data_IF_829765873879
#
_entry.id   IF_829765873879
#
_cell.length_a   1.000
_cell.length_b   1.000
_cell.length_c   1.000
_cell.angle_alpha   90.00
_cell.angle_beta   90.00
_cell.angle_gamma   90.00
#
_symmetry.space_group_name_H-M   'P 1'
#
loop_
_entity.id
_entity.type
_entity.pdbx_description
1 polymer ?
#
# COMPACT_ATOMS: atom_id res chain seq x y z
N UNK A 1 22.44 -12.28 -42.89
CA UNK A 1 22.12 -11.36 -42.67
C UNK A 1 20.46 -11.68 -41.93
N UNK A 2 20.92 -12.35 -40.75
CA UNK A 2 19.74 -12.71 -40.42
C UNK A 2 18.71 -11.50 -39.16
N UNK A 3 17.51 -10.63 -39.62
CA UNK A 3 16.90 -9.77 -38.60
C UNK A 3 17.03 -10.03 -37.18
N UNK A 4 16.93 -9.87 -36.80
CA UNK A 4 16.91 -10.14 -35.33
C UNK A 4 15.45 -9.46 -34.78
N UNK A 5 14.48 -10.29 -34.62
CA UNK A 5 13.18 -10.21 -34.19
C UNK A 5 13.12 -9.95 -32.94
N UNK A 6 13.33 -8.39 -32.63
CA UNK A 6 13.38 -7.98 -31.18
C UNK A 6 11.62 -7.47 -30.93
N UNK A 7 11.57 -8.85 -29.70
CA UNK A 7 10.26 -8.79 -29.07
C UNK A 7 10.10 -7.37 -28.25
N UNK A 8 9.46 -6.64 -28.32
CA UNK A 8 9.36 -5.18 -27.75
C UNK A 8 7.89 -5.66 -27.21
N UNK A 9 7.87 -6.16 -25.81
CA UNK A 9 6.52 -5.65 -25.26
C UNK A 9 6.28 -4.42 -24.62
N UNK A 10 5.05 -4.03 -26.29
CA UNK A 10 4.23 -2.95 -25.87
C UNK A 10 4.01 -3.45 -24.63
N UNK A 11 3.93 -2.22 -24.06
CA UNK A 11 2.89 -2.11 -22.36
C UNK A 11 1.58 -2.34 -23.09
N UNK A 12 1.15 -2.90 -23.34
CA UNK A 12 -0.27 -3.35 -23.61
C UNK A 12 -1.34 -3.06 -22.29
N UNK A 13 -1.45 -2.18 -21.59
CA UNK A 13 -2.60 -2.01 -20.57
C UNK A 13 -3.72 -2.84 -20.97
N UNK A 14 -3.77 -3.81 -20.00
CA UNK A 14 -4.83 -5.08 -19.86
C UNK A 14 -6.41 -4.82 -19.87
N UNK A 15 -6.72 -3.67 -19.98
CA UNK A 15 -7.92 -2.99 -20.21
C UNK A 15 -8.70 -2.72 -21.49
N UNK A 16 -8.94 -3.67 -22.11
CA UNK A 16 -9.31 -3.61 -23.53
C UNK A 16 -10.36 -5.16 -23.80
N UNK A 17 -11.68 -4.82 -23.20
CA UNK A 17 -12.56 -5.72 -23.39
C UNK A 17 -13.75 -4.93 -22.82
N UNK A 18 -14.47 -4.63 -23.82
CA UNK A 18 -16.08 -3.68 -24.37
C UNK A 18 -17.17 -3.89 -22.80
N UNK A 19 -17.71 -2.78 -22.44
CA UNK A 19 -18.96 -2.72 -22.38
C UNK A 19 -19.46 -3.11 -20.78
N UNK A 20 -19.07 -2.26 -19.49
CA UNK A 20 -19.82 -2.35 -18.48
C UNK A 20 -20.08 -0.63 -18.42
N UNK A 21 -21.27 -0.14 -18.31
CA UNK A 21 -21.59 1.47 -17.97
C UNK A 21 -22.19 1.42 -16.67
N UNK A 22 -21.49 1.10 -16.04
CA UNK A 22 -21.50 1.20 -14.31
C UNK A 22 -20.62 2.10 -14.12
N UNK A 23 -21.63 3.62 -13.40
CA UNK A 23 -22.03 4.65 -12.64
C UNK A 23 -20.07 4.95 -12.15
N UNK A 24 -20.44 6.39 -12.78
CA UNK A 24 -18.93 7.28 -12.13
C UNK A 24 -19.15 7.51 -10.87
N UNK A 25 -19.23 6.32 -9.79
CA UNK A 25 -18.85 6.61 -8.61
C UNK A 25 -17.22 7.89 -8.53
N UNK A 26 -17.25 8.21 -7.68
CA UNK A 26 -16.56 9.28 -7.35
C UNK A 26 -15.26 9.11 -7.51
N UNK A 27 -14.31 9.60 -8.35
CA UNK A 27 -12.61 9.25 -7.40
C UNK A 27 -12.29 9.41 -6.11
N UNK A 28 -12.65 8.55 -5.89
CA UNK A 28 -12.28 8.27 -4.53
C UNK A 28 -10.74 8.21 -4.19
N UNK A 29 -10.03 9.26 -4.00
CA UNK A 29 -8.58 8.99 -3.50
C UNK A 29 -8.37 7.60 -2.99
N UNK A 30 -7.33 7.05 -3.83
CA UNK A 30 -7.14 5.48 -3.53
C UNK A 30 -6.25 5.85 -1.94
N UNK A 31 -6.80 5.21 -1.08
CA UNK A 31 -5.99 5.28 0.67
C UNK A 31 -4.95 4.77 1.04
N UNK A 32 -4.02 5.71 1.83
CA UNK A 32 -2.59 5.45 2.42
C UNK A 32 -2.66 4.76 3.16
N UNK A 33 -2.04 4.03 3.33
CA UNK A 33 -1.58 2.59 3.99
C UNK A 33 -0.35 3.25 5.07
N UNK A 34 -0.15 2.22 6.06
CA UNK A 34 1.44 2.43 6.78
C UNK A 34 1.63 0.82 6.78
N UNK A 35 2.96 0.74 6.65
CA UNK A 35 3.64 -0.87 6.90
C UNK A 35 2.85 -1.25 7.90
N UNK A 36 2.88 -0.85 8.96
CA UNK A 36 2.10 -1.39 10.07
C UNK A 36 1.19 -2.10 9.99
N UNK A 37 -0.14 -1.09 8.96
CA UNK A 37 -1.57 -1.97 8.88
C UNK A 37 -1.10 -2.76 8.12
N UNK A 38 -0.44 -3.09 6.76
CA UNK A 38 -0.34 -4.42 5.89
C UNK A 38 -0.33 -5.79 7.21
N UNK A 39 1.56 -5.22 7.75
CA UNK A 39 1.58 -6.53 8.54
C UNK A 39 0.77 -7.35 9.20
N UNK A 40 -0.53 -6.47 9.33
CA UNK A 40 -1.57 -7.18 10.49
C UNK A 40 -2.06 -8.75 9.81
N UNK A 41 -2.33 -7.91 8.23
CA UNK A 41 -3.16 -8.97 7.35
C UNK A 41 -1.92 -10.17 6.58
N UNK A 42 -1.83 -11.16 7.60
CA UNK A 42 -0.67 -11.89 7.50
C UNK A 42 -1.33 -13.07 7.53
N UNK A 43 -2.51 -13.77 7.06
CA UNK A 43 -3.27 -14.97 7.51
C UNK A 43 -3.80 -15.30 6.02
N UNK A 44 -3.71 -16.69 5.37
CA UNK A 44 -4.63 -17.39 4.78
C UNK A 44 -5.85 -16.49 4.16
N UNK A 45 -7.17 -16.61 5.32
CA UNK A 45 -8.07 -15.75 5.31
C UNK A 45 -8.29 -13.94 4.76
N UNK A 46 -6.89 -14.00 5.47
CA UNK A 46 -6.39 -11.92 5.18
C UNK A 46 -5.39 -11.58 4.50
N UNK A 47 -4.78 -11.78 3.58
CA UNK A 47 -3.39 -12.05 3.17
C UNK A 47 -3.15 -10.50 2.64
N UNK A 48 -2.56 -9.87 2.72
CA UNK A 48 -2.19 -8.30 1.97
C UNK A 48 -0.64 -8.28 1.91
N UNK A 49 -0.26 -8.16 1.07
CA UNK A 49 1.47 -7.75 0.37
C UNK A 49 1.13 -6.44 -0.22
N UNK A 50 2.58 -5.84 0.22
CA UNK A 50 3.08 -4.28 -0.46
C UNK A 50 3.83 -4.79 -1.61
N UNK A 51 3.72 -4.21 -2.70
CA UNK A 51 4.61 -4.30 -3.84
C UNK A 51 4.63 -2.89 -4.53
N UNK A 52 5.71 -2.05 -4.76
CA UNK A 52 6.13 -0.52 -5.17
C UNK A 52 5.43 -0.14 -4.45
N UNK A 53 4.67 1.05 -4.26
CA UNK A 53 3.51 1.85 -4.03
C UNK A 53 2.58 1.43 -3.23
N UNK A 54 1.84 0.16 -4.32
CA UNK A 54 0.74 -0.37 -4.43
C UNK A 54 0.19 -1.19 -3.14
N UNK A 55 -0.53 -1.32 -2.19
CA UNK A 55 -1.11 -2.88 -1.47
C UNK A 55 -2.25 -3.27 -2.23
N UNK A 56 -1.86 -4.19 -2.38
CA UNK A 56 -2.55 -6.10 -2.52
C UNK A 56 -3.51 -7.15 -1.64
N UNK A 57 -4.17 -6.28 -1.66
CA UNK A 57 -5.47 -7.93 -0.97
C UNK A 57 -5.37 -9.31 -1.66
N UNK A 58 -4.55 -10.15 -1.45
CA UNK A 58 -4.77 -11.41 -2.36
C UNK A 58 -5.27 -12.42 -1.51
N UNK A 59 -6.33 -12.01 -1.10
CA UNK A 59 -7.03 -13.85 0.29
C UNK A 59 -7.91 -14.04 -0.89
N UNK A 60 -8.53 -13.24 -2.19
CA UNK A 60 -9.29 -14.06 -3.52
C UNK A 60 -7.94 -14.70 -4.11
N UNK A 61 -7.22 -14.65 -3.85
CA UNK A 61 -6.07 -14.84 -4.94
C UNK A 61 -5.43 -16.42 -3.68
N UNK A 62 -5.54 -16.24 -2.68
CA UNK A 62 -5.46 -16.96 -1.90
C UNK A 62 -6.57 -18.43 -1.62
N UNK A 63 -7.52 -17.84 -1.84
CA UNK A 63 -8.71 -19.11 -1.87
C UNK A 63 -8.67 -19.68 -3.61
N UNK A 64 -8.39 -19.16 -4.35
CA UNK A 64 -8.22 -19.69 -5.78
C UNK A 64 -7.31 -20.67 -6.52
N UNK A 65 -5.69 -20.48 -5.36
CA UNK A 65 -4.68 -21.20 -5.39
C UNK A 65 -4.51 -22.21 -3.90
N UNK A 66 -5.73 -22.24 -3.42
CA UNK A 66 -5.26 -23.56 -1.77
C UNK A 66 -5.08 -24.66 -2.24
N UNK A 67 -3.91 -24.65 -1.34
CA UNK A 67 -3.35 -26.35 -1.17
C UNK A 67 -2.19 -26.48 -2.65
N UNK A 68 -2.37 -25.60 -3.39
CA UNK A 68 -0.88 -25.57 -4.87
C UNK A 68 0.40 -25.30 -3.89
N UNK A 69 1.35 -25.70 -4.54
CA UNK A 69 2.84 -25.09 -4.19
C UNK A 69 3.10 -23.64 -4.73
N UNK A 70 2.62 -23.03 -5.24
CA UNK A 70 2.37 -21.95 -5.95
C UNK A 70 2.18 -20.42 -4.83
N UNK A 71 0.89 -20.88 -3.93
CA UNK A 71 0.37 -20.06 -3.40
C UNK A 71 1.41 -19.88 -1.88
N UNK A 72 2.21 -21.11 -1.66
CA UNK A 72 3.18 -21.01 -0.47
C UNK A 72 4.30 -20.00 -0.19
N UNK A 73 4.99 -18.86 -1.44
CA UNK A 73 5.55 -18.13 -1.41
C UNK A 73 5.08 -16.98 -1.05
N UNK A 74 3.45 -16.69 -1.75
CA UNK A 74 3.09 -15.62 -1.06
C UNK A 74 2.40 -15.90 -0.13
N UNK A 75 2.23 -16.75 0.70
CA UNK A 75 1.63 -17.02 2.65
C UNK A 75 2.81 -17.00 3.22
N UNK A 76 3.84 -17.11 2.95
CA UNK A 76 5.53 -17.01 3.47
C UNK A 76 5.41 -15.54 3.90
N UNK A 77 4.91 -14.28 2.65
CA UNK A 77 5.44 -13.11 2.70
C UNK A 77 4.36 -11.82 2.77
N UNK A 78 3.27 -12.91 3.35
CA UNK A 78 1.88 -12.33 4.04
C UNK A 78 2.21 -10.93 4.90
N UNK A 79 1.87 -9.96 4.80
CA UNK A 79 1.86 -8.87 5.58
C UNK A 79 3.52 -8.24 4.91
N UNK A 80 3.73 -8.66 4.47
CA UNK A 80 5.40 -7.97 3.57
C UNK A 80 5.30 -7.34 2.36
N UNK A 81 6.58 -6.56 2.26
CA UNK A 81 7.20 -5.80 1.10
C UNK A 81 7.44 -6.91 0.20
N UNK A 82 7.07 -7.56 -0.88
CA UNK A 82 7.51 -8.16 -1.82
C UNK A 82 7.52 -7.47 -3.20
N UNK A 83 8.52 -6.10 -3.20
CA UNK A 83 8.94 -5.24 -4.34
C UNK A 83 9.92 -6.37 -5.28
N UNK A 84 10.95 -6.72 -4.24
CA UNK A 84 12.22 -7.53 -4.59
C UNK A 84 11.63 -8.29 -5.71
N UNK A 85 10.90 -9.36 -5.97
CA UNK A 85 10.27 -9.79 -6.57
C UNK A 85 10.27 -9.35 -7.77
N UNK A 86 9.94 -8.16 -8.56
CA UNK A 86 9.40 -7.44 -9.20
C UNK A 86 11.35 -6.54 -9.98
N UNK A 87 10.69 -6.10 -11.32
CA UNK A 87 11.86 -5.33 -11.89
C UNK A 87 11.01 -4.30 -11.94
N UNK A 88 11.14 -3.16 -11.25
CA UNK A 88 10.58 -1.79 -11.45
C UNK A 88 10.68 -1.00 -12.41
N UNK A 89 11.60 -1.41 -13.77
CA UNK A 89 11.26 -0.47 -14.96
C UNK A 89 10.31 -1.34 -15.80
N UNK A 90 9.92 -2.51 -15.71
CA UNK A 90 9.22 -3.15 -16.45
C UNK A 90 7.45 -3.39 -15.67
N UNK A 91 7.31 -3.10 -14.73
CA UNK A 91 6.45 -3.36 -14.01
C UNK A 91 6.18 -5.02 -13.75
N UNK A 92 6.99 -6.15 -14.36
CA UNK A 92 6.84 -7.15 -14.44
C UNK A 92 7.85 -8.28 -13.54
N UNK A 93 7.37 -9.04 -13.35
CA UNK A 93 8.65 -10.21 -12.43
C UNK A 93 10.23 -10.15 -13.20
N UNK A 94 10.76 -10.11 -11.90
CA UNK A 94 12.17 -9.88 -12.08
C UNK A 94 12.89 -11.64 -13.05
N UNK A 95 13.59 -11.27 -14.37
CA UNK A 95 13.98 -12.21 -15.03
C UNK A 95 15.53 -12.45 -14.87
N UNK A 96 16.15 -14.07 -14.57
CA UNK A 96 17.41 -14.14 -14.87
C UNK A 96 17.89 -14.84 -16.35
N UNK A 97 18.93 -14.77 -16.15
CA UNK A 97 19.70 -15.64 -17.90
C UNK A 97 19.97 -17.36 -16.54
N UNK A 98 19.20 -17.93 -16.81
CA UNK A 98 19.94 -19.38 -16.03
C UNK A 98 21.16 -19.99 -16.66
N UNK A 99 22.01 -20.14 -15.55
CA UNK A 99 23.72 -20.78 -16.04
C UNK A 99 23.97 -21.45 -16.93
N UNK A 100 22.83 -22.73 -16.85
CA UNK A 100 22.92 -23.75 -17.30
C UNK A 100 22.65 -23.73 -19.10
N UNK A 101 21.40 -23.25 -18.70
CA UNK A 101 20.30 -23.55 -20.58
C UNK A 101 20.49 -21.51 -21.02
N UNK A 102 21.28 -20.78 -20.34
CA UNK A 102 21.15 -19.26 -21.05
C UNK A 102 19.50 -18.99 -21.64
N UNK A 103 18.81 -19.49 -21.15
CA UNK A 103 17.37 -18.90 -21.40
C UNK A 103 17.38 -18.10 -20.19
N UNK A 104 16.70 -16.94 -20.58
CA UNK A 104 15.45 -15.88 -19.71
C UNK A 104 14.33 -16.56 -18.94
N UNK A 105 14.49 -16.77 -17.66
CA UNK A 105 13.42 -17.61 -16.67
C UNK A 105 12.90 -16.63 -15.38
N UNK A 106 12.04 -16.71 -14.94
CA UNK A 106 11.59 -16.15 -13.91
C UNK A 106 12.51 -16.32 -12.55
N UNK A 107 12.71 -15.09 -12.34
CA UNK A 107 13.39 -15.16 -10.16
C UNK A 107 12.62 -15.26 -9.25
N UNK A 108 12.55 -16.88 -9.07
CA UNK A 108 11.37 -17.05 -8.00
C UNK A 108 11.99 -17.92 -6.97
N UNK A 109 12.77 -17.50 -6.56
CA UNK A 109 13.85 -17.91 -5.02
C UNK A 109 13.61 -18.86 -4.40
N UNK A 110 12.37 -18.76 -4.05
CA UNK A 110 11.18 -19.15 -3.06
C UNK A 110 10.49 -20.19 -3.24
N UNK A 111 10.55 -20.18 -4.65
CA UNK A 111 9.30 -21.46 -5.49
C UNK A 111 8.35 -20.87 -6.26
N UNK A 112 7.63 -21.40 -6.95
CA UNK A 112 6.60 -21.37 -8.19
C UNK A 112 5.61 -20.46 -7.55
N UNK A 113 5.06 -18.96 -8.28
CA UNK A 113 3.97 -18.08 -7.71
C UNK A 113 3.52 -18.15 -8.47
N UNK A 114 1.87 -17.76 -8.33
CA UNK A 114 0.68 -17.84 -9.09
C UNK A 114 0.66 -16.92 -10.35
N UNK A 115 0.19 -18.02 -11.53
CA UNK A 115 0.03 -16.70 -12.75
C UNK A 115 1.95 -16.58 -13.55
N UNK A 116 2.82 -17.41 -12.40
CA UNK A 116 4.06 -17.36 -13.43
C UNK A 116 4.43 -18.62 -13.81
N UNK A 117 5.06 -18.51 -15.28
CA UNK A 117 5.11 -19.81 -16.15
C UNK A 117 5.88 -20.53 -15.53
N UNK A 118 6.33 -22.08 -15.91
CA UNK A 118 7.29 -22.95 -15.46
C UNK A 118 8.74 -22.18 -15.98
N UNK A 119 9.44 -22.28 -15.54
CA UNK A 119 10.96 -22.46 -15.54
C UNK A 119 11.68 -23.33 -16.72
N UNK A 120 11.15 -24.26 -16.69
CA UNK A 120 11.54 -25.59 -17.86
C UNK A 120 10.28 -25.91 -18.72
N UNK A 121 10.58 -26.18 -19.87
CA UNK A 121 9.54 -26.58 -20.95
C UNK A 121 8.64 -27.75 -20.35
N UNK A 122 7.64 -27.88 -20.09
CA UNK A 122 6.42 -28.88 -19.64
C UNK A 122 5.31 -28.64 -21.05
N UNK A 123 4.69 -30.25 -21.17
CA UNK A 123 3.77 -30.32 -21.78
C UNK A 123 2.62 -29.87 -21.92
N UNK A 124 2.45 -29.35 -20.16
CA UNK A 124 1.06 -29.00 -19.76
C UNK A 124 1.16 -28.01 -19.44
N UNK A 125 2.34 -26.91 -19.99
CA UNK A 125 2.22 -25.64 -20.38
C UNK A 125 0.92 -25.29 -21.06
N UNK A 126 0.22 -23.80 -20.45
CA UNK A 126 -0.37 -22.86 -21.08
C UNK A 126 -0.40 -21.68 -21.21
N UNK A 127 -0.94 -20.80 -22.49
CA UNK A 127 -1.20 -19.25 -22.26
C UNK A 127 -1.56 -19.05 -20.68
N UNK A 128 -1.14 -17.95 -20.25
CA UNK A 128 -2.58 -17.26 -19.50
C UNK A 128 -3.53 -17.10 -20.04
N UNK A 129 -5.13 -17.04 -19.49
CA UNK A 129 -6.09 -16.80 -20.48
C UNK A 129 -6.91 -15.63 -19.60
N UNK A 130 -5.98 -14.67 -18.73
CA UNK A 130 -6.12 -13.59 -17.58
C UNK A 130 -5.25 -12.66 -17.52
N UNK A 131 -4.86 -11.35 -17.19
CA UNK A 131 -4.14 -10.59 -16.69
C UNK A 131 -3.57 -11.56 -15.60
N UNK A 132 -1.88 -11.19 -15.31
CA UNK A 132 -1.46 -11.89 -13.81
C UNK A 132 -1.98 -10.61 -12.91
N UNK A 133 -2.23 -11.57 -11.49
CA UNK A 133 -2.24 -10.91 -10.20
C UNK A 133 -1.51 -9.52 -10.17
N UNK A 134 -0.90 -9.41 -10.38
CA UNK A 134 0.13 -8.22 -9.92
C UNK A 134 0.13 -7.29 -10.80
N UNK A 135 -0.58 -7.58 -11.95
CA UNK A 135 -1.18 -6.17 -12.94
C UNK A 135 -2.31 -6.05 -13.13
N UNK A 136 -3.23 -6.49 -12.32
CA UNK A 136 -4.61 -6.78 -11.93
C UNK A 136 -4.85 -5.68 -10.61
N UNK A 137 -5.76 -4.81 -11.35
CA UNK A 137 -6.22 -3.23 -10.65
C UNK A 137 -7.53 -4.24 -9.28
N UNK A 138 -8.15 -5.26 -9.33
CA UNK A 138 -8.62 -5.63 -8.87
C UNK A 138 -8.93 -6.14 -7.51
N UNK A 139 -6.83 -6.51 -7.30
CA UNK A 139 -6.24 -6.94 -6.26
C UNK A 139 -6.19 -5.27 -5.35
N UNK A 140 -5.84 -4.72 -5.98
CA UNK A 140 -5.23 -3.39 -5.55
C UNK A 140 -6.22 -2.58 -4.48
N UNK A 141 -6.11 -2.24 -3.12
CA UNK A 141 -6.72 -1.32 -2.17
C UNK A 141 -6.80 -0.32 -1.90
N UNK A 142 -5.06 0.04 -2.10
CA UNK A 142 -4.57 1.00 -1.65
C UNK A 142 -3.03 1.43 -2.14
N UNK A 143 -2.14 2.50 -1.45
CA UNK A 143 -1.19 2.68 -1.98
C UNK A 143 -0.32 2.70 -0.75
N UNK A 144 1.07 2.25 -0.37
CA UNK A 144 1.79 2.19 1.22
C UNK A 144 2.21 4.06 0.79
N UNK A 145 2.40 4.53 1.77
CA UNK A 145 3.04 5.85 2.29
C UNK A 145 4.12 5.87 2.30
N UNK A 146 4.77 7.25 1.46
CA UNK A 146 6.19 7.35 1.17
C UNK A 146 6.28 7.94 2.53
N UNK A 147 6.07 8.58 3.28
CA UNK A 147 6.79 8.55 4.33
C UNK A 147 5.82 8.86 6.05
N UNK A 148 6.48 7.31 6.69
CA UNK A 148 5.40 7.23 7.95
C UNK A 148 5.58 8.58 8.83
N UNK A 149 5.15 9.42 9.86
CA UNK A 149 5.68 10.34 10.81
C UNK A 149 4.92 9.53 11.88
N UNK A 150 5.48 10.21 13.05
CA UNK A 150 4.39 10.43 14.25
C UNK A 150 3.63 11.72 14.57
N UNK A 151 2.72 11.33 15.00
CA UNK A 151 2.08 12.90 15.38
C UNK A 151 1.26 12.51 17.13
N UNK A 152 1.44 13.36 18.27
CA UNK A 152 0.73 13.53 18.87
C UNK A 152 -1.09 13.94 18.95
N UNK A 153 -1.70 13.31 19.56
CA UNK A 153 -3.36 13.63 19.99
C UNK A 153 -3.32 13.92 21.13
N UNK A 154 -4.08 15.47 21.40
CA UNK A 154 -3.85 15.45 22.99
C UNK A 154 -5.80 15.68 22.92
N UNK A 155 -6.43 15.07 23.75
CA UNK A 155 -7.53 15.93 24.49
C UNK A 155 -7.52 16.46 25.36
N UNK A 156 -8.27 18.04 25.18
CA UNK A 156 -8.22 19.03 25.86
C UNK A 156 -9.10 18.99 26.75
N UNK A 157 -10.27 17.91 26.83
CA UNK A 157 -11.16 17.98 27.91
C UNK A 157 -10.60 17.15 28.59
N UNK A 158 -10.41 16.02 28.14
CA UNK A 158 -9.65 14.54 29.11
C UNK A 158 -8.28 14.48 29.94
N UNK A 159 -7.52 15.19 28.99
CA UNK A 159 -6.25 15.11 29.18
C UNK A 159 -5.66 14.33 28.58
N UNK A 160 -6.21 13.19 27.96
CA UNK A 160 -5.30 12.44 27.47
C UNK A 160 -4.61 12.23 25.91
N UNK A 161 -3.46 11.99 25.65
CA UNK A 161 -2.92 11.75 24.87
C UNK A 161 -2.16 10.20 24.38
N UNK A 162 -2.59 10.52 23.11
CA UNK A 162 -2.05 9.39 22.04
C UNK A 162 -0.53 9.88 21.01
N UNK A 163 0.07 8.83 21.00
CA UNK A 163 0.77 9.18 19.92
C UNK A 163 0.38 8.11 18.65
N UNK A 164 0.14 8.41 17.39
CA UNK A 164 -0.14 7.57 16.80
C UNK A 164 0.92 8.00 15.02
N UNK A 165 1.08 6.85 14.75
CA UNK A 165 1.74 7.05 13.33
C UNK A 165 0.83 7.10 12.16
N UNK A 166 0.89 8.53 11.28
CA UNK A 166 0.37 8.48 10.65
C UNK A 166 0.78 8.56 8.63
N UNK A 167 0.61 8.77 7.60
CA UNK A 167 0.94 8.81 6.29
C UNK A 167 1.26 10.37 6.35
N UNK A 168 2.27 10.36 5.02
CA UNK A 168 2.22 12.14 5.23
C UNK A 168 1.21 13.05 3.93
N UNK A 169 0.48 11.69 3.22
CA UNK A 169 -0.49 11.51 2.48
C UNK A 169 -1.95 11.86 3.00
N UNK A 170 -2.18 11.67 4.04
CA UNK A 170 -3.44 11.57 4.89
C UNK A 170 -4.23 13.04 5.15
N UNK A 171 -5.08 13.26 4.66
CA UNK A 171 -5.98 14.49 5.25
C UNK A 171 -6.11 14.18 6.51
N UNK A 172 -6.68 15.38 7.36
CA UNK A 172 -7.38 15.52 8.80
C UNK A 172 -8.22 14.75 9.00
N UNK A 173 -9.40 14.14 7.79
CA UNK A 173 -10.36 13.38 8.04
C UNK A 173 -9.65 11.82 8.42
N UNK A 174 -8.59 11.33 7.30
CA UNK A 174 -8.26 10.30 7.70
C UNK A 174 -7.50 9.59 8.94
N UNK A 175 -6.96 11.04 9.22
CA UNK A 175 -5.87 10.82 10.55
C UNK A 175 -7.36 10.89 11.92
N UNK A 176 -8.42 11.34 11.78
CA UNK A 176 -9.66 11.57 12.77
C UNK A 176 -10.31 9.80 12.41
N UNK A 177 -10.01 9.06 11.58
CA UNK A 177 -10.62 7.64 11.22
C UNK A 177 -9.64 7.08 12.17
N UNK A 178 -8.33 6.85 12.14
CA UNK A 178 -6.88 6.44 12.86
C UNK A 178 -7.21 6.57 14.23
N UNK A 179 -7.78 7.81 14.15
CA UNK A 179 -7.55 7.97 15.73
C UNK A 179 -8.62 7.19 16.52
N UNK A 180 -10.00 6.98 15.96
CA UNK A 180 -10.73 6.76 16.47
C UNK A 180 -10.85 5.00 17.17
N UNK A 181 -9.81 4.55 17.12
CA UNK A 181 -9.38 3.30 18.09
C UNK A 181 -8.78 3.67 19.72
N UNK A 182 -8.66 5.14 19.55
CA UNK A 182 -8.59 5.43 20.98
C UNK A 182 -9.86 6.44 21.69
N UNK A 183 -10.70 7.08 21.07
CA UNK A 183 -11.75 7.70 21.27
C UNK A 183 -12.88 7.24 20.18
N UNK A 184 -13.83 6.69 20.60
CA UNK A 184 -15.02 6.61 18.94
C UNK A 184 -16.03 7.48 18.79
N UNK A 185 -15.76 8.28 19.84
CA UNK A 185 -16.10 9.85 19.49
C UNK A 185 -15.40 10.79 18.49
N UNK A 186 -14.11 10.80 18.43
CA UNK A 186 -12.66 11.65 18.10
C UNK A 186 -13.68 12.20 16.79
N UNK A 187 -14.62 11.77 15.83
CA UNK A 187 -15.47 12.46 14.28
C UNK A 187 -15.89 13.61 15.23
N UNK A 188 -17.05 14.18 16.35
CA UNK A 188 -17.13 15.02 16.37
C UNK A 188 -16.55 16.56 17.46
N UNK A 189 -15.19 15.79 17.69
CA UNK A 189 -13.74 16.84 18.15
C UNK A 189 -13.09 17.87 16.63
N UNK A 190 -13.27 18.95 17.21
CA UNK A 190 -12.73 19.73 16.11
C UNK A 190 -10.77 19.77 16.26
N UNK A 191 -10.09 19.54 15.58
CA UNK A 191 -8.96 19.22 15.48
C UNK A 191 -8.13 20.84 15.46
N UNK A 192 -7.01 21.20 16.58
CA UNK A 192 -6.39 22.63 16.27
C UNK A 192 -4.67 22.47 16.66
N UNK A 193 -4.06 23.24 15.69
CA UNK A 193 -2.56 23.16 15.74
C UNK A 193 -2.09 24.68 16.34
N UNK A 194 -1.27 24.99 17.11
CA UNK A 194 -1.12 26.29 17.43
C UNK A 194 -2.14 27.33 17.54
N UNK A 195 -3.19 26.93 17.95
CA UNK A 195 -4.71 27.67 18.22
C UNK A 195 -5.36 27.93 17.03
N UNK A 196 -4.90 27.14 15.39
CA UNK A 196 -5.93 27.44 14.48
C UNK A 196 -6.38 26.10 14.13
N UNK A 197 -7.63 26.11 13.62
CA UNK A 197 -8.62 24.93 13.26
C UNK A 197 -7.87 24.33 11.98
N UNK A 198 -7.63 23.14 11.60
CA UNK A 198 -7.38 22.64 10.86
C UNK A 198 -8.49 22.18 9.64
N UNK A 199 -8.08 22.24 8.77
CA UNK A 199 -9.23 22.39 7.80
C UNK A 199 -8.83 20.42 7.48
N UNK A 200 -10.08 19.78 7.83
CA UNK A 200 -10.52 18.87 7.31
C UNK A 200 -10.21 17.98 5.84
N UNK A 201 -10.02 18.76 4.88
CA UNK A 201 -9.78 18.13 3.47
C UNK A 201 -8.59 18.10 3.27
N UNK A 202 -7.33 19.08 3.95
CA UNK A 202 -6.36 18.75 3.84
C UNK A 202 -5.01 17.90 4.11
N UNK A 203 -3.67 17.81 4.00
CA UNK A 203 -3.05 17.30 4.58
C UNK A 203 -1.95 18.25 5.80
N UNK A 204 -1.59 17.31 6.72
CA UNK A 204 -1.10 17.77 7.17
C UNK A 204 -0.07 18.95 7.20
N UNK A 205 1.28 18.97 6.27
CA UNK A 205 1.49 19.86 5.29
C UNK A 205 1.05 21.20 4.89
N UNK A 206 -0.17 20.69 4.46
CA UNK A 206 -1.13 22.31 4.17
C UNK A 206 -1.26 23.24 5.03
N UNK A 207 -1.85 22.28 5.90
CA UNK A 207 -2.46 22.93 7.34
C UNK A 207 -1.36 23.27 8.00
N UNK A 208 0.06 23.28 7.71
CA UNK A 208 1.10 24.04 8.26
C UNK A 208 1.80 23.49 9.21
N UNK A 209 1.75 22.07 9.45
CA UNK A 209 2.80 21.10 10.12
C UNK A 209 3.52 20.44 9.31
N UNK A 210 5.02 21.44 9.34
CA UNK A 210 5.53 20.65 7.93
C UNK A 210 6.34 19.46 9.27
N UNK A 211 6.63 18.36 8.49
CA UNK A 211 7.88 17.54 9.22
C UNK A 211 8.90 17.46 8.82
N UNK A 212 9.78 18.41 10.56
CA UNK A 212 11.25 18.70 10.31
C UNK A 212 12.23 17.40 10.59
N UNK A 213 11.81 16.26 10.24
CA UNK A 213 12.73 14.95 11.28
C UNK A 213 13.76 14.82 10.09
N UNK A 214 13.58 15.44 8.83
CA UNK A 214 15.00 15.58 8.03
C UNK A 214 15.91 16.71 8.51
N UNK A 215 15.69 17.53 8.92
CA UNK A 215 15.87 18.31 9.44
C UNK A 215 16.99 18.44 10.97
N UNK A 216 16.22 18.21 11.77
CA UNK A 216 17.19 16.95 12.87
C UNK A 216 17.88 15.93 12.95
N UNK A 217 17.66 15.11 11.61
CA UNK A 217 18.57 14.05 11.47
C UNK A 217 19.94 15.05 10.83
N UNK A 218 19.89 16.13 9.76
CA UNK A 218 21.23 16.99 9.17
C UNK A 218 22.40 17.79 10.47
N UNK A 219 21.21 18.00 11.49
CA UNK A 219 21.92 18.45 12.45
C UNK A 219 22.54 17.70 13.55
N UNK A 220 22.70 15.99 13.50
CA UNK A 220 22.88 15.06 14.10
C UNK A 220 22.05 14.87 15.59
N UNK A 221 20.64 15.03 15.33
CA UNK A 221 19.90 15.96 16.38
C UNK A 221 18.96 14.28 16.76
N UNK A 222 18.25 13.73 17.93
CA UNK A 222 17.53 12.37 17.42
C UNK A 222 15.79 13.03 16.72
N UNK A 223 15.47 12.02 16.38
CA UNK A 223 14.00 12.28 15.11
C UNK A 223 12.91 12.53 16.17
N UNK A 224 12.91 11.88 17.87
CA UNK A 224 11.66 12.08 18.88
C UNK A 224 11.91 13.20 19.43
N UNK A 225 13.05 14.27 19.24
CA UNK A 225 12.78 15.49 20.36
C UNK A 225 11.77 16.75 20.14
N UNK A 226 10.97 16.44 18.82
CA UNK A 226 9.83 17.49 18.70
C UNK A 226 8.95 16.27 18.00
N UNK A 227 7.87 16.25 18.58
CA UNK A 227 6.63 15.44 17.96
C UNK A 227 5.42 16.64 18.08
N UNK A 228 4.77 16.90 16.53
CA UNK A 228 4.12 17.86 16.78
C UNK A 228 2.59 17.41 17.73
N UNK A 229 1.93 18.30 18.12
CA UNK A 229 0.72 17.79 19.12
C UNK A 229 -0.36 18.62 18.62
N UNK A 230 -1.27 18.21 18.25
CA UNK A 230 -2.95 17.79 17.59
C UNK A 230 -3.34 18.08 18.97
N UNK A 231 -4.53 19.36 19.07
CA UNK A 231 -4.96 19.59 20.23
C UNK A 231 -6.42 19.31 19.96
N UNK A 232 -7.88 18.17 20.44
CA UNK A 232 -9.12 17.68 20.82
C UNK A 232 -9.70 18.72 20.92
N UNK A 233 -10.32 19.18 20.65
CA UNK A 233 -11.71 20.43 21.69
C UNK A 233 -12.91 20.04 21.04
N UNK A 234 -13.50 19.05 22.71
CA UNK A 234 -15.08 18.74 22.33
C UNK A 234 -16.00 19.91 21.05
N UNK A 235 -16.40 19.61 20.69
CA UNK A 235 -17.84 20.52 20.18
C UNK A 235 -19.19 19.95 21.00
N UNK A 236 -19.68 20.65 21.85
CA UNK A 236 -20.98 20.33 22.18
C UNK A 236 -22.21 20.62 20.74
N UNK A 237 -22.31 19.55 20.38
CA UNK A 237 -23.23 19.26 19.87
C UNK A 237 -25.24 19.58 19.90
N UNK A 238 -25.30 20.59 20.71
CA UNK A 238 -26.64 20.72 20.87
C UNK A 238 -27.41 21.00 20.11
N UNK A 239 -28.30 19.43 19.91
CA UNK A 239 -29.59 19.05 18.90
C UNK A 239 -30.67 20.13 19.52
N UNK A 240 -31.16 21.48 18.69
CA UNK A 240 -31.80 22.23 19.19
C UNK A 240 -33.07 21.61 19.50
#
# INVERSE_FOLDING_TARGET
MTKGYVMSAESSNCNESDDVESDIESFDTIPYYLPTEVVVHNKPDDCWVSYMTDVFNLTNLCTLWRDTEEIKPILANAGKDISHWFDHLRHDIRYYIHPITGASVPYCPHGPIPDVGNIMPVCDWRPLHRCPWWLDYKFRIGKITSNPRPIKILNVLTGQSAIIMVCEEDTINRIKHRYLLFNNNAMSYEFKFQGKILNINKTLTENNIIDERERYLNCGLPDDIYIPTIFCHYKENLIP
#
